data_IF_395096392555
#
_entry.id   IF_395096392555
#
_cell.length_a   1.000
_cell.length_b   1.000
_cell.length_c   1.000
_cell.angle_alpha   90.00
_cell.angle_beta   90.00
_cell.angle_gamma   90.00
#
_symmetry.space_group_name_H-M   'P 1'
#
loop_
_entity.id
_entity.type
_entity.pdbx_description
1 polymer ?
#
# COMPACT_ATOMS: atom_id res chain seq x y z
N UNK A 1 -41.85 -15.93 28.01
CA UNK A 1 -40.35 -15.54 28.00
C UNK A 1 -39.47 -15.65 26.81
N UNK A 2 -39.35 -14.96 25.91
CA UNK A 2 -39.09 -15.42 24.71
C UNK A 2 -37.69 -13.39 24.50
N UNK A 3 -36.47 -13.85 24.52
CA UNK A 3 -35.36 -13.26 24.66
C UNK A 3 -35.08 -12.45 22.91
N UNK A 4 -35.38 -11.45 22.98
CA UNK A 4 -35.49 -10.88 21.31
C UNK A 4 -33.71 -10.10 21.33
N UNK A 5 -33.06 -11.32 20.17
CA UNK A 5 -31.80 -10.86 19.97
C UNK A 5 -31.76 -9.47 19.25
N UNK A 6 -31.00 -8.70 19.31
CA UNK A 6 -30.66 -7.45 18.89
C UNK A 6 -29.48 -7.91 18.00
N UNK A 7 -29.62 -7.85 16.70
CA UNK A 7 -28.48 -7.95 15.62
C UNK A 7 -27.85 -6.75 15.25
N UNK A 8 -26.31 -6.15 16.40
CA UNK A 8 -26.09 -4.71 16.12
C UNK A 8 -25.31 -4.61 14.99
N UNK A 9 -25.81 -4.32 13.65
CA UNK A 9 -24.70 -4.15 12.48
C UNK A 9 -23.74 -2.97 13.20
N UNK A 10 -22.66 -3.41 12.05
CA UNK A 10 -21.24 -2.62 12.46
C UNK A 10 -21.75 -1.01 11.52
N UNK A 11 -21.48 0.09 12.06
CA UNK A 11 -21.52 1.17 10.74
C UNK A 11 -20.50 0.63 9.93
N UNK A 12 -21.30 1.03 8.72
CA UNK A 12 -20.81 1.17 7.24
C UNK A 12 -20.17 2.64 7.35
N UNK A 13 -18.98 3.01 6.76
CA UNK A 13 -17.84 4.16 6.67
C UNK A 13 -18.97 5.20 5.43
N UNK A 14 -19.54 6.14 6.03
CA UNK A 14 -20.27 6.97 5.22
C UNK A 14 -18.44 7.59 3.77
N UNK A 15 -19.00 7.10 2.83
CA UNK A 15 -18.11 7.53 1.40
C UNK A 15 -18.89 8.45 0.64
N UNK A 16 -17.62 9.60 0.44
CA UNK A 16 -18.41 10.36 -0.20
C UNK A 16 -18.73 10.69 -1.40
N UNK A 17 -20.08 10.49 -1.85
CA UNK A 17 -20.96 10.16 -2.75
C UNK A 17 -20.73 11.79 -3.78
N UNK A 18 -19.96 11.31 -5.08
CA UNK A 18 -19.76 11.71 -6.24
C UNK A 18 -20.87 11.71 -7.82
N UNK A 19 -21.39 12.96 -8.01
CA UNK A 19 -22.20 12.78 -9.14
C UNK A 19 -21.06 12.60 -10.54
N UNK A 20 -21.09 11.17 -11.65
CA UNK A 20 -20.76 11.26 -12.50
C UNK A 20 -21.74 11.60 -13.23
N UNK A 21 -20.81 12.59 -14.27
CA UNK A 21 -22.02 12.59 -15.95
C UNK A 21 -21.52 12.33 -16.93
N UNK A 22 -22.08 11.59 -17.97
CA UNK A 22 -21.24 11.13 -19.31
C UNK A 22 -22.73 10.96 -19.93
N UNK A 23 -21.96 11.12 -21.14
CA UNK A 23 -23.25 10.74 -22.48
C UNK A 23 -22.25 9.97 -23.59
N UNK A 24 -23.39 9.54 -24.68
CA UNK A 24 -23.16 9.14 -25.99
C UNK A 24 -22.02 10.12 -26.65
N UNK A 25 -21.14 9.88 -27.58
CA UNK A 25 -20.69 10.38 -28.91
C UNK A 25 -21.35 11.88 -29.13
N UNK A 26 -22.67 11.37 -29.60
CA UNK A 26 -23.54 12.19 -30.32
C UNK A 26 -24.34 13.18 -29.27
N UNK A 27 -24.49 12.62 -27.96
CA UNK A 27 -25.07 13.24 -26.88
C UNK A 27 -26.56 12.41 -26.74
N UNK A 28 -27.42 11.86 -27.42
CA UNK A 28 -28.41 11.21 -27.42
C UNK A 28 -29.20 10.63 -26.04
N UNK A 29 -27.99 9.94 -25.65
CA UNK A 29 -27.87 9.17 -24.51
C UNK A 29 -26.91 10.28 -23.49
N UNK A 30 -27.52 10.81 -22.29
CA UNK A 30 -27.16 11.12 -21.09
C UNK A 30 -27.61 10.82 -19.87
N UNK A 31 -26.28 10.09 -18.85
CA UNK A 31 -26.89 9.69 -17.99
C UNK A 31 -26.11 10.51 -16.84
N UNK A 32 -26.44 10.36 -15.18
CA UNK A 32 -25.79 10.62 -13.98
C UNK A 32 -25.64 9.69 -13.28
N UNK A 33 -24.69 9.29 -12.65
CA UNK A 33 -24.55 8.37 -11.93
C UNK A 33 -23.99 8.94 -10.45
N UNK A 34 -24.54 8.37 -9.68
CA UNK A 34 -24.03 9.04 -8.44
C UNK A 34 -23.22 7.68 -7.17
N UNK A 35 -22.22 7.57 -7.43
CA UNK A 35 -21.22 6.30 -6.78
C UNK A 35 -20.55 7.14 -5.99
N UNK A 36 -19.63 6.21 -5.21
CA UNK A 36 -18.73 6.66 -4.15
C UNK A 36 -17.60 7.03 -4.88
N UNK A 37 -17.24 8.56 -3.88
CA UNK A 37 -15.92 9.17 -5.10
C UNK A 37 -15.10 8.11 -5.79
N UNK A 38 -14.85 7.83 -6.94
CA UNK A 38 -13.77 6.88 -7.62
C UNK A 38 -12.49 7.69 -6.75
N UNK A 39 -11.78 6.62 -5.29
CA UNK A 39 -10.68 7.22 -5.12
C UNK A 39 -9.45 6.07 -5.72
N UNK A 40 -8.73 6.94 -6.11
CA UNK A 40 -6.99 6.47 -6.69
C UNK A 40 -6.67 5.23 -5.74
N UNK A 41 -6.77 5.69 -4.40
CA UNK A 41 -6.15 4.52 -3.40
C UNK A 41 -7.38 4.26 -2.74
N UNK A 42 -7.38 2.90 -2.33
CA UNK A 42 -8.15 2.48 -1.15
C UNK A 42 -7.25 2.34 0.32
N UNK A 43 -8.32 3.28 0.92
CA UNK A 43 -7.77 3.79 2.67
C UNK A 43 -8.05 2.53 3.45
N UNK A 44 -9.33 1.55 2.91
CA UNK A 44 -9.14 0.46 3.49
C UNK A 44 -8.18 -0.61 3.43
N UNK A 45 -7.83 -0.91 2.08
CA UNK A 45 -6.87 -2.30 2.66
C UNK A 45 -5.65 -1.59 2.22
N UNK A 46 -5.45 -0.69 1.82
CA UNK A 46 -4.00 0.24 1.72
C UNK A 46 -3.70 -0.07 -0.06
N UNK A 47 -4.65 -0.54 -0.65
CA UNK A 47 -4.18 -0.52 -2.10
C UNK A 47 -4.46 0.48 -3.29
N UNK A 48 -3.28 0.85 -4.18
CA UNK A 48 -2.99 1.95 -4.99
C UNK A 48 -3.25 1.04 -6.14
N UNK A 49 -4.95 1.37 -6.70
CA UNK A 49 -4.97 0.99 -7.90
C UNK A 49 -4.98 2.36 -9.07
N UNK A 50 -4.27 3.38 -8.94
CA UNK A 50 -4.26 4.35 -9.90
C UNK A 50 -3.03 5.56 -9.68
N UNK A 51 -2.34 5.78 -10.47
CA UNK A 51 -1.60 6.76 -10.57
C UNK A 51 -2.03 8.22 -11.43
N UNK A 52 -2.03 9.43 -11.32
CA UNK A 52 -1.81 10.44 -11.97
C UNK A 52 -0.58 11.27 -12.34
N UNK A 53 -0.07 11.34 -13.68
CA UNK A 53 1.11 12.30 -14.03
C UNK A 53 0.01 13.68 -13.56
N UNK A 54 1.33 14.59 -12.90
CA UNK A 54 0.53 16.14 -12.87
C UNK A 54 0.84 17.20 -14.53
N UNK A 55 0.41 17.83 -15.00
CA UNK A 55 0.62 18.49 -16.49
C UNK A 55 1.13 17.54 -17.20
N UNK A 56 0.28 16.16 -17.01
CA UNK A 56 0.64 15.41 -18.87
C UNK A 56 -0.96 15.57 -19.63
N UNK A 57 -0.18 15.27 -20.97
CA UNK A 57 -0.97 15.62 -21.99
C UNK A 57 -2.27 14.39 -21.75
N UNK A 58 -3.48 14.82 -22.14
CA UNK A 58 -4.95 13.91 -22.05
C UNK A 58 -4.38 12.52 -22.60
N UNK A 59 -4.62 11.50 -21.81
CA UNK A 59 -4.48 10.60 -22.38
C UNK A 59 -3.06 9.82 -21.99
N UNK A 60 -2.18 10.41 -21.26
CA UNK A 60 -0.98 10.18 -21.57
C UNK A 60 -0.67 10.21 -19.49
N UNK A 61 -1.85 10.79 -19.32
CA UNK A 61 -1.78 11.15 -18.00
C UNK A 61 -1.93 10.00 -16.73
N UNK A 62 -2.79 9.10 -17.37
CA UNK A 62 -3.23 7.74 -16.16
C UNK A 62 -2.22 6.51 -15.94
N UNK A 63 -1.55 6.31 -15.08
CA UNK A 63 -1.43 4.89 -15.07
C UNK A 63 -2.33 4.26 -14.17
N UNK A 64 -2.18 2.88 -14.31
CA UNK A 64 -3.44 1.89 -13.62
C UNK A 64 -2.19 0.77 -12.86
N UNK A 65 -2.21 0.38 -11.80
CA UNK A 65 -1.82 -0.77 -11.22
C UNK A 65 -2.47 -1.87 -11.80
N UNK A 66 -1.60 -2.62 -12.60
CA UNK A 66 -1.75 -4.02 -13.23
C UNK A 66 -2.31 -5.11 -12.80
N UNK A 67 -1.98 -5.25 -11.50
CA UNK A 67 -2.08 -5.98 -10.19
C UNK A 67 -3.04 -6.17 -9.79
N UNK A 68 -4.17 -4.63 -9.78
CA UNK A 68 -5.85 -4.62 -9.64
C UNK A 68 -6.62 -5.12 -11.07
N UNK A 69 -6.36 -5.48 -11.89
CA UNK A 69 -6.70 -5.86 -13.24
C UNK A 69 -7.23 -7.30 -13.14
N UNK A 70 -8.11 -7.47 -13.45
CA UNK A 70 -8.60 -8.88 -13.46
C UNK A 70 -8.00 -9.62 -14.96
N UNK A 71 -7.62 -11.33 -14.88
CA UNK A 71 -7.30 -11.71 -15.83
C UNK A 71 -5.82 -11.53 -16.00
N UNK A 72 -5.35 -10.46 -15.73
CA UNK A 72 -3.40 -10.36 -16.47
C UNK A 72 -3.10 -11.58 -15.50
N UNK A 73 -1.86 -12.06 -16.19
CA UNK A 73 -0.97 -12.36 -15.45
C UNK A 73 0.66 -11.13 -15.46
N UNK A 74 0.62 -10.54 -14.55
CA UNK A 74 1.56 -9.66 -14.44
C UNK A 74 3.36 -9.98 -14.39
N UNK A 75 2.86 -11.09 -14.22
CA UNK A 75 4.43 -11.83 -14.13
C UNK A 75 4.68 -12.15 -15.71
N UNK A 76 4.25 -12.85 -16.16
CA UNK A 76 4.44 -12.56 -18.17
C UNK A 76 4.37 -11.01 -18.95
N UNK A 77 4.63 -10.54 -18.40
CA UNK A 77 4.07 -8.65 -18.91
C UNK A 77 5.83 -8.10 -18.90
N UNK A 78 6.15 -7.92 -20.10
CA UNK A 78 7.53 -6.98 -20.55
C UNK A 78 7.61 -5.86 -19.48
N UNK A 79 8.12 -5.98 -18.61
CA UNK A 79 8.58 -4.62 -17.54
C UNK A 79 9.48 -3.83 -18.16
N UNK A 80 9.47 -2.52 -18.41
CA UNK A 80 9.91 -1.50 -18.47
C UNK A 80 10.86 -1.28 -17.37
N UNK A 81 11.95 -1.38 -17.44
CA UNK A 81 12.64 -0.59 -16.00
C UNK A 81 12.95 0.71 -15.86
N UNK A 82 12.48 1.55 -15.43
CA UNK A 82 12.80 2.96 -15.17
C UNK A 82 13.82 3.15 -13.94
N UNK A 83 14.77 4.21 -14.23
CA UNK A 83 15.22 4.74 -12.92
C UNK A 83 14.67 6.41 -12.37
N UNK A 84 13.75 5.74 -11.66
CA UNK A 84 12.88 6.81 -11.06
C UNK A 84 14.02 7.76 -9.86
N UNK A 85 14.86 7.49 -9.52
CA UNK A 85 16.04 8.28 -8.81
C UNK A 85 16.90 9.14 -9.56
N UNK A 86 17.02 9.09 -10.72
CA UNK A 86 17.61 10.04 -11.72
C UNK A 86 16.64 11.65 -11.86
N UNK A 87 16.22 11.29 -11.11
CA UNK A 87 14.90 12.63 -11.68
C UNK A 87 15.04 13.71 -10.47
N UNK A 88 15.16 15.14 -10.78
CA UNK A 88 14.46 15.79 -9.70
C UNK A 88 12.96 16.00 -8.95
N UNK A 89 12.72 16.19 -8.43
CA UNK A 89 13.54 16.44 -7.13
C UNK A 89 14.35 15.55 -6.68
N UNK A 90 14.94 14.56 -5.87
CA UNK A 90 15.67 13.85 -5.26
C UNK A 90 14.67 14.02 -3.99
N UNK A 91 14.13 12.51 -3.64
CA UNK A 91 13.67 12.05 -2.63
C UNK A 91 14.62 12.01 -1.39
N UNK A 92 14.50 12.60 -0.40
CA UNK A 92 15.65 12.68 0.89
C UNK A 92 14.71 11.43 1.90
N UNK A 93 16.05 10.50 1.81
CA UNK A 93 15.76 9.60 2.95
C UNK A 93 15.24 10.14 4.63
N UNK A 94 14.04 9.65 5.00
CA UNK A 94 13.56 9.66 6.53
C UNK A 94 14.75 8.78 7.58
N UNK A 95 15.54 9.61 8.23
CA UNK A 95 16.02 8.99 9.65
C UNK A 95 15.27 8.49 10.51
N UNK A 96 15.77 6.89 10.88
CA UNK A 96 15.30 6.57 11.97
C UNK A 96 15.89 7.28 13.30
N UNK A 97 14.61 7.60 13.93
CA UNK A 97 15.21 8.09 15.30
C UNK A 97 14.56 7.39 16.61
N UNK A 98 14.92 6.08 17.21
CA UNK A 98 14.46 5.57 18.17
C UNK A 98 15.11 4.04 18.75
N UNK A 99 14.89 3.35 19.57
CA UNK A 99 15.67 2.61 20.13
C UNK A 99 15.84 1.54 19.26
N UNK A 100 17.31 0.89 18.86
CA UNK A 100 18.01 -0.22 18.02
C UNK A 100 17.05 -1.31 18.51
N UNK A 101 17.20 -2.54 17.60
CA UNK A 101 16.50 -3.74 17.43
C UNK A 101 17.45 -4.47 18.64
N UNK A 102 16.75 -5.29 19.80
CA UNK A 102 17.09 -5.61 20.97
C UNK A 102 18.10 -6.99 20.18
N UNK A 103 17.81 -7.84 19.17
CA UNK A 103 18.47 -8.99 18.51
C UNK A 103 19.99 -8.83 18.71
N UNK A 104 20.67 -9.91 19.95
CA UNK A 104 21.84 -10.05 19.68
C UNK A 104 22.39 -11.18 18.37
N UNK A 105 23.10 -10.77 17.48
CA UNK A 105 23.67 -11.55 16.27
C UNK A 105 24.73 -11.56 15.97
N UNK A 106 26.02 -12.55 15.79
CA UNK A 106 27.16 -12.10 15.36
C UNK A 106 26.94 -11.84 13.54
N UNK A 107 27.85 -10.76 12.81
CA UNK A 107 28.05 -10.45 11.80
C UNK A 107 26.44 -9.35 11.66
N UNK A 108 26.29 -9.26 12.64
CA UNK A 108 24.79 -7.96 12.06
C UNK A 108 25.20 -6.84 11.80
N UNK A 109 24.09 -6.57 10.38
CA UNK A 109 24.33 -5.37 9.68
C UNK A 109 23.01 -4.57 9.81
N UNK A 110 23.22 -3.47 10.36
CA UNK A 110 21.66 -2.50 9.97
C UNK A 110 21.29 -1.61 9.08
N UNK A 111 20.10 -2.21 8.81
CA UNK A 111 19.22 -1.36 7.74
C UNK A 111 18.03 -0.82 8.72
N UNK A 112 18.23 0.37 7.59
CA UNK A 112 16.71 1.89 7.90
C UNK A 112 15.77 2.38 6.79
N UNK A 113 14.67 2.03 6.85
CA UNK A 113 14.19 2.62 6.38
C UNK A 113 12.66 3.38 6.72
N UNK A 114 12.02 4.12 6.05
CA UNK A 114 10.93 4.60 6.13
C UNK A 114 9.24 4.47 5.13
N UNK A 115 7.92 4.82 5.71
CA UNK A 115 7.17 5.21 5.21
C UNK A 115 7.42 6.41 4.08
N UNK A 116 6.88 6.56 2.78
CA UNK A 116 7.14 7.67 2.41
C UNK A 116 7.32 9.05 3.04
N UNK A 117 6.27 9.12 3.64
CA UNK A 117 6.22 10.62 4.44
C UNK A 117 6.91 10.52 5.70
N UNK A 118 7.86 9.63 5.58
CA UNK A 118 8.73 9.52 7.01
C UNK A 118 8.09 9.64 8.34
N UNK A 119 6.63 9.12 8.28
CA UNK A 119 5.28 9.22 9.38
C UNK A 119 6.02 7.86 10.42
N UNK A 120 6.00 6.35 9.67
CA UNK A 120 6.92 5.18 10.00
C UNK A 120 8.08 5.32 9.83
N UNK A 121 8.99 4.98 10.31
CA UNK A 121 10.65 4.79 10.26
C UNK A 121 10.66 3.36 10.87
N UNK A 122 11.84 1.98 10.29
CA UNK A 122 12.18 0.93 10.71
C UNK A 122 13.62 0.68 10.36
N UNK A 123 14.01 -0.03 11.45
CA UNK A 123 15.16 -0.07 11.91
C UNK A 123 15.46 -1.76 11.67
N UNK A 124 16.12 -2.66 10.62
CA UNK A 124 16.25 -4.00 10.90
C UNK A 124 17.55 -4.04 11.22
N UNK A 125 17.85 -5.42 12.19
CA UNK A 125 19.01 -5.90 12.49
C UNK A 125 19.04 -6.86 11.74
N UNK A 126 19.92 -7.43 11.24
CA UNK A 126 19.86 -8.52 10.13
C UNK A 126 21.29 -9.45 10.10
N UNK A 127 21.23 -10.60 10.29
CA UNK A 127 22.56 -11.49 10.25
C UNK A 127 23.17 -11.30 8.67
N UNK A 128 24.34 -11.06 8.56
CA UNK A 128 25.22 -10.67 7.24
C UNK A 128 23.80 -9.88 6.30
N UNK A 129 24.56 -9.41 5.43
CA UNK A 129 24.16 -8.53 3.92
C UNK A 129 22.41 -9.26 3.35
N UNK A 130 21.52 -8.18 3.11
CA UNK A 130 20.76 -8.46 2.86
C UNK A 130 21.03 -8.09 0.83
N UNK A 131 21.34 -9.21 0.70
CA UNK A 131 21.77 -9.45 -0.94
C UNK A 131 21.27 -10.79 -1.83
N UNK A 132 21.70 -10.89 -3.27
CA UNK A 132 20.65 -11.96 -3.63
C UNK A 132 20.40 -13.61 -3.37
N UNK A 133 21.18 -13.50 -2.13
CA UNK A 133 21.10 -14.97 -1.32
C UNK A 133 19.65 -14.60 -0.82
N UNK A 134 19.70 -13.76 -0.21
CA UNK A 134 18.61 -13.43 0.36
C UNK A 134 16.97 -13.86 0.09
N UNK A 135 16.51 -14.73 1.07
CA UNK A 135 14.80 -15.29 0.01
C UNK A 135 14.43 -14.25 -0.01
N UNK A 136 13.17 -13.50 -1.11
CA UNK A 136 12.16 -12.56 -0.50
C UNK A 136 10.84 -12.82 -1.14
N UNK A 137 10.40 -13.34 -0.31
CA UNK A 137 8.92 -13.61 -1.26
C UNK A 137 7.87 -12.65 -1.81
N UNK A 138 7.60 -13.30 -2.76
CA UNK A 138 6.21 -12.37 -3.67
C UNK A 138 5.31 -13.26 -4.10
N UNK A 139 4.08 -13.26 -2.66
CA UNK A 139 2.89 -14.07 -2.75
C UNK A 139 1.66 -13.53 -4.09
N UNK A 140 1.43 -14.50 -4.54
CA UNK A 140 0.18 -14.36 -5.59
C UNK A 140 -1.20 -14.11 -5.22
N UNK A 141 -1.30 -14.10 -3.21
CA UNK A 141 -2.87 -13.68 -3.01
C UNK A 141 -3.27 -12.69 -3.08
N UNK A 142 -4.34 -12.42 -3.09
CA UNK A 142 -5.02 -11.48 -3.76
C UNK A 142 -4.23 -10.29 -2.90
N UNK A 143 -4.04 -9.95 -1.86
CA UNK A 143 -3.81 -9.10 -1.39
C UNK A 143 -2.57 -8.25 -1.39
N UNK A 144 -1.69 -8.99 -1.46
CA UNK A 144 -0.49 -9.03 -1.66
C UNK A 144 0.28 -9.03 -3.22
N UNK A 145 -0.48 -9.99 -3.83
CA UNK A 145 -0.82 -9.12 -5.55
C UNK A 145 -0.97 -7.69 -5.70
N UNK A 146 -2.08 -7.69 -4.85
CA UNK A 146 -2.76 -6.25 -5.43
C UNK A 146 -2.26 -4.88 -5.08
N UNK A 147 -1.16 -5.26 -4.08
CA UNK A 147 -0.54 -4.04 -3.30
C UNK A 147 1.60 -4.52 -4.28
N UNK A 148 1.61 -5.17 -5.04
CA UNK A 148 2.92 -5.19 -5.30
C UNK A 148 3.96 -5.90 -4.20
N UNK A 149 3.66 -6.38 -3.15
CA UNK A 149 4.25 -6.25 -1.92
C UNK A 149 5.19 -7.51 -2.26
N UNK A 150 6.57 -7.39 -1.67
CA UNK A 150 7.66 -7.82 -1.65
C UNK A 150 7.92 -8.44 0.17
N UNK A 151 8.26 -9.90 0.36
CA UNK A 151 8.70 -9.55 2.13
C UNK A 151 9.82 -10.25 2.22
N UNK A 152 10.67 -10.26 3.17
CA UNK A 152 11.77 -10.88 3.68
C UNK A 152 10.61 -11.11 5.64
N UNK A 153 11.15 -12.18 5.66
CA UNK A 153 10.73 -12.29 7.50
C UNK A 153 11.95 -12.62 8.80
N UNK A 154 12.52 -11.28 9.15
CA UNK A 154 13.12 -11.30 10.45
C UNK A 154 12.56 -11.34 11.84
N UNK A 155 12.73 -11.92 12.56
CA UNK A 155 12.34 -11.77 13.95
C UNK A 155 11.98 -10.53 14.31
N UNK A 156 10.83 -10.39 15.29
CA UNK A 156 10.12 -9.35 16.19
C UNK A 156 11.35 -8.48 16.75
N UNK A 157 12.69 -9.15 17.23
CA UNK A 157 13.37 -8.88 18.22
C UNK A 157 14.52 -7.99 17.51
N UNK A 158 13.88 -8.34 16.11
CA UNK A 158 15.65 -7.80 15.33
C UNK A 158 14.48 -6.71 14.73
N UNK A 159 13.18 -6.06 15.10
CA UNK A 159 12.47 -4.79 14.21
C UNK A 159 12.87 -3.83 15.35
N UNK A 160 13.16 -2.13 15.23
CA UNK A 160 12.59 -1.19 15.97
C UNK A 160 11.44 -0.57 14.95
N UNK A 161 10.48 -0.16 14.87
CA UNK A 161 9.57 0.58 14.59
C UNK A 161 8.99 1.52 15.58
N UNK A 162 9.41 3.00 14.91
CA UNK A 162 8.69 4.15 15.04
C UNK A 162 7.38 4.95 14.41
N UNK A 163 6.42 5.03 15.01
CA UNK A 163 5.34 5.48 14.49
C UNK A 163 5.27 6.80 14.94
N UNK A 164 4.81 7.93 14.42
CA UNK A 164 4.73 8.98 14.52
C UNK A 164 2.55 9.11 15.02
N UNK A 165 2.66 9.43 16.29
CA UNK A 165 0.86 9.05 16.47
C UNK A 165 -0.08 10.05 16.24
N UNK A 166 0.01 11.47 15.24
CA UNK A 166 -0.52 11.88 14.41
C UNK A 166 -0.80 11.17 13.12
N UNK A 167 -0.19 10.18 13.09
CA UNK A 167 -0.41 9.44 11.34
C UNK A 167 0.12 7.94 11.94
N UNK A 168 -0.53 7.24 12.66
CA UNK A 168 -0.75 5.69 12.94
C UNK A 168 -0.59 4.90 11.82
N UNK A 169 -0.17 3.85 11.85
CA UNK A 169 -0.45 2.40 11.00
C UNK A 169 -1.35 1.77 10.92
N UNK A 170 -2.04 2.33 9.59
CA UNK A 170 -3.78 1.57 9.88
C UNK A 170 -3.61 0.12 9.36
N UNK A 171 -4.13 -1.07 9.84
CA UNK A 171 -4.58 -2.12 9.79
C UNK A 171 -5.65 -2.99 8.56
N UNK A 172 -5.17 -3.86 8.18
CA UNK A 172 -6.34 -4.91 7.15
C UNK A 172 -6.12 -6.01 7.59
N UNK A 173 -7.47 -6.85 8.20
CA UNK A 173 -7.37 -8.17 8.25
C UNK A 173 -8.48 -8.24 7.63
N UNK A 174 -8.05 -9.47 7.04
CA UNK A 174 -9.35 -10.42 6.00
C UNK A 174 -9.18 -11.77 6.20
N UNK A 175 -10.39 -12.54 5.18
CA UNK A 175 -10.09 -13.92 4.82
C UNK A 175 -10.03 -14.63 6.85
N UNK A 176 -9.02 -15.52 6.64
CA UNK A 176 -8.98 -16.56 7.65
C UNK A 176 -8.68 -15.72 8.94
N UNK A 177 -8.42 -14.31 8.74
CA UNK A 177 -6.98 -13.09 9.72
C UNK A 177 -6.11 -14.02 10.22
N UNK A 178 -5.05 -14.56 9.44
CA UNK A 178 -3.86 -14.67 9.96
C UNK A 178 -3.18 -13.82 9.28
N UNK A 179 -2.76 -12.47 8.92
CA UNK A 179 -1.88 -11.44 8.82
C UNK A 179 -2.84 -10.28 9.22
N UNK A 180 -2.15 -9.17 9.53
CA UNK A 180 -2.69 -8.05 9.91
C UNK A 180 -1.80 -7.24 9.02
N UNK A 181 -2.56 -6.53 7.76
CA UNK A 181 -1.82 -6.19 7.26
C UNK A 181 -1.75 -4.40 6.90
N UNK A 182 -0.53 -4.03 7.80
CA UNK A 182 -0.02 -2.81 8.01
C UNK A 182 0.33 -1.64 7.03
N UNK A 183 -0.11 -0.40 7.45
CA UNK A 183 0.19 0.69 6.22
C UNK A 183 0.02 1.88 6.75
N UNK A 184 1.18 3.18 6.74
CA UNK A 184 0.69 4.53 6.91
C UNK A 184 -0.64 4.72 6.38
N UNK A 185 -0.83 5.64 7.45
CA UNK A 185 -2.43 6.62 7.09
C UNK A 185 -2.23 7.44 6.19
N UNK A 186 -0.85 8.24 6.33
CA UNK A 186 -0.77 9.21 5.71
C UNK A 186 -0.38 9.23 4.31
N UNK A 187 0.27 8.26 4.11
CA UNK A 187 1.32 8.16 2.42
C UNK A 187 0.56 6.69 2.11
N UNK A 188 0.32 6.20 2.94
CA UNK A 188 -0.70 4.45 2.37
C UNK A 188 0.74 3.18 1.76
N UNK A 189 1.64 3.44 2.68
CA UNK A 189 3.21 2.94 2.22
C UNK A 189 3.25 1.98 3.47
#
# INVERSE_FOLDING_TARGET
MAETSTSTSTPSPSHEMKTYKGSCHCGTIAFSLTLPEIKRFCPVCGTGVMGKRHNAEPGMDIGINARTLEDVDVWKLKVRKVDGTSYEPKWIPHKFIGPEPTAEIEDARMYYGSCHCGATTIALKNKGGIDPSTEMVECNCTIYYKRSLRHIYPLTTQLSIVTNPSHPLTSYIFGRKMMKHMFCSNCGI
#
